data_IF_908906448681
#
_entry.id   IF_908906448681
#
_cell.length_a   1.000
_cell.length_b   1.000
_cell.length_c   1.000
_cell.angle_alpha   90.00
_cell.angle_beta   90.00
_cell.angle_gamma   90.00
#
_symmetry.space_group_name_H-M   'P 1'
#
loop_
_entity.id
_entity.type
_entity.pdbx_description
1 polymer ?
#
# COMPACT_ATOMS: atom_id res chain seq x y z
N UNK A 1 -6.41 -15.45 -4.05
CA UNK A 1 -5.37 -15.62 -5.02
C UNK A 1 -4.13 -16.58 -4.89
N UNK A 2 -3.01 -16.49 -5.66
CA UNK A 2 -2.09 -17.34 -5.28
C UNK A 2 -1.42 -16.13 -4.15
N UNK A 3 -0.84 -16.81 -2.62
CA UNK A 3 0.10 -16.17 -2.11
C UNK A 3 1.75 -15.67 -2.06
N UNK A 4 1.33 -14.62 -3.44
CA UNK A 4 2.68 -13.87 -3.47
C UNK A 4 1.98 -12.39 -4.28
N UNK A 5 3.45 -12.23 -4.26
CA UNK A 5 3.48 -10.67 -5.39
C UNK A 5 1.86 -10.35 -6.16
N UNK A 6 2.35 -11.00 -7.13
CA UNK A 6 1.23 -10.88 -8.77
C UNK A 6 -0.18 -11.19 -7.62
N UNK A 7 -0.62 -12.45 -7.17
CA UNK A 7 -1.77 -12.78 -6.53
C UNK A 7 -2.70 -11.57 -5.70
N UNK A 8 -1.25 -10.87 -4.41
CA UNK A 8 -1.95 -9.62 -3.89
C UNK A 8 -2.05 -8.73 -4.56
N UNK A 9 -1.09 -8.30 -5.84
CA UNK A 9 -1.71 -7.34 -6.27
C UNK A 9 -3.42 -7.52 -7.40
N UNK A 10 -3.41 -8.33 -7.39
CA UNK A 10 -4.50 -8.82 -8.55
C UNK A 10 -5.81 -9.40 -7.46
N UNK A 11 -5.85 -9.38 -6.61
CA UNK A 11 -6.50 -9.34 -4.93
C UNK A 11 -6.98 -7.79 -4.28
N UNK A 12 -5.86 -6.74 -4.47
CA UNK A 12 -6.23 -5.93 -4.02
C UNK A 12 -6.62 -5.03 -5.13
N UNK A 13 -6.20 -5.10 -6.42
CA UNK A 13 -7.08 -4.73 -7.27
C UNK A 13 -8.48 -4.74 -7.72
N UNK A 14 -9.07 -6.09 -7.31
CA UNK A 14 -10.36 -6.80 -7.35
C UNK A 14 -11.22 -5.97 -6.07
N UNK A 15 -10.53 -5.57 -4.98
CA UNK A 15 -11.26 -5.31 -3.48
C UNK A 15 -11.34 -3.20 -4.48
N UNK A 16 -10.07 -2.80 -4.76
CA UNK A 16 -9.78 -1.35 -4.97
C UNK A 16 -11.23 -0.80 -6.34
N UNK A 17 -11.38 -2.17 -7.07
CA UNK A 17 -12.58 -2.06 -8.35
C UNK A 17 -13.84 -1.87 -7.60
N UNK A 18 -14.23 -2.43 -6.40
CA UNK A 18 -15.79 -2.45 -5.97
C UNK A 18 -15.58 -1.21 -5.15
N UNK A 19 -14.40 -0.56 -4.69
CA UNK A 19 -14.74 0.35 -3.94
C UNK A 19 -14.64 2.00 -4.35
N UNK A 20 -14.21 1.64 -6.06
CA UNK A 20 -13.67 2.64 -7.43
C UNK A 20 -12.54 3.25 -6.82
N UNK A 21 -11.95 2.71 -6.31
CA UNK A 21 -10.10 3.26 -6.38
C UNK A 21 -9.47 2.96 -7.56
N UNK A 22 -8.80 3.78 -8.10
CA UNK A 22 -8.30 3.45 -9.55
C UNK A 22 -6.86 3.23 -9.03
N UNK A 23 -6.18 2.63 -9.95
CA UNK A 23 -5.02 2.06 -10.22
C UNK A 23 -4.34 1.37 -11.06
N UNK A 24 -3.49 1.07 -11.80
CA UNK A 24 -3.53 -0.27 -12.65
C UNK A 24 -2.46 -0.98 -11.51
N UNK A 25 -2.08 -2.45 -12.67
CA UNK A 25 -1.30 -3.24 -12.04
C UNK A 25 0.33 -2.87 -11.87
N UNK A 26 0.42 -2.02 -13.35
CA UNK A 26 1.73 -1.63 -13.53
C UNK A 26 2.27 -0.77 -12.45
N UNK A 27 1.26 0.21 -12.34
CA UNK A 27 1.76 1.68 -11.00
C UNK A 27 1.79 0.95 -9.78
N UNK A 28 1.39 0.09 -9.26
CA UNK A 28 1.51 -0.75 -8.19
C UNK A 28 2.74 -1.18 -8.13
N UNK A 29 2.73 -2.58 -9.32
CA UNK A 29 4.14 -2.90 -8.63
C UNK A 29 5.38 -1.93 -8.85
N UNK A 30 5.41 -1.26 -9.56
CA UNK A 30 6.63 -0.02 -9.94
C UNK A 30 6.55 0.26 -8.35
N UNK A 31 6.03 0.88 -7.63
CA UNK A 31 5.91 1.50 -6.40
C UNK A 31 6.11 0.20 -5.57
N UNK A 32 5.80 -0.58 -5.37
CA UNK A 32 6.16 -1.99 -4.72
C UNK A 32 7.40 -2.06 -4.93
N UNK A 33 8.25 -2.25 -5.33
CA UNK A 33 9.38 -2.39 -6.05
C UNK A 33 10.24 -1.64 -5.64
N UNK A 34 10.09 0.06 -5.58
CA UNK A 34 10.62 0.99 -5.35
C UNK A 34 10.71 0.92 -3.77
N UNK A 35 9.57 0.82 -2.84
CA UNK A 35 9.41 0.48 -1.15
C UNK A 35 9.90 0.21 -0.84
N UNK A 36 9.55 -1.85 -1.11
CA UNK A 36 10.43 -2.32 -0.49
C UNK A 36 11.00 -3.90 -1.05
N UNK A 37 10.90 -3.35 -2.20
CA UNK A 37 11.86 -4.67 -3.04
C UNK A 37 10.28 -6.18 -2.94
N UNK A 38 9.37 -5.52 -2.44
CA UNK A 38 8.14 -6.69 -2.82
C UNK A 38 8.31 -7.50 -1.46
N UNK A 39 8.64 -7.04 0.10
CA UNK A 39 8.48 -7.23 1.43
C UNK A 39 7.25 -6.91 1.80
N UNK A 40 6.71 -7.97 2.16
CA UNK A 40 5.37 -7.22 2.63
C UNK A 40 5.59 -6.62 4.51
N UNK A 41 6.77 -7.52 4.94
CA UNK A 41 7.43 -7.21 6.67
C UNK A 41 8.60 -6.36 6.26
N UNK A 42 8.73 -5.60 5.31
CA UNK A 42 9.76 -4.49 5.02
C UNK A 42 9.47 -3.34 6.14
N UNK A 43 10.25 -2.45 6.92
CA UNK A 43 9.90 -1.93 7.86
C UNK A 43 11.00 -0.64 7.97
N UNK A 44 10.87 0.93 7.98
CA UNK A 44 11.63 1.63 7.75
C UNK A 44 12.11 2.20 9.66
N UNK A 45 12.92 2.10 9.81
CA UNK A 45 13.41 2.50 11.33
C UNK A 45 14.07 3.70 10.98
N UNK A 46 14.69 4.53 10.51
CA UNK A 46 15.68 5.41 10.43
C UNK A 46 14.78 6.81 10.05
N UNK A 47 14.11 6.90 9.47
CA UNK A 47 13.10 8.42 8.92
C UNK A 47 12.45 9.00 10.24
N UNK A 48 12.39 10.51 9.91
CA UNK A 48 11.45 11.34 10.80
C UNK A 48 10.07 10.45 11.97
N UNK A 49 9.44 9.62 10.91
CA UNK A 49 8.65 8.59 11.64
C UNK A 49 8.59 7.67 12.36
N UNK A 50 10.22 7.32 12.08
CA UNK A 50 10.41 5.89 12.84
C UNK A 50 11.06 6.89 14.12
N UNK A 51 11.29 7.47 14.04
CA UNK A 51 12.13 8.62 15.24
C UNK A 51 10.83 9.44 16.55
N UNK A 52 9.80 9.54 15.37
CA UNK A 52 8.10 9.86 15.93
C UNK A 52 7.58 8.25 16.75
N UNK A 53 7.89 7.00 16.77
CA UNK A 53 7.56 5.93 16.80
C UNK A 53 6.40 5.01 15.76
N UNK A 54 6.40 5.99 14.89
CA UNK A 54 5.38 5.76 13.89
C UNK A 54 6.09 5.06 12.34
N UNK A 55 6.80 4.34 12.50
CA UNK A 55 7.64 3.82 11.14
C UNK A 55 6.54 3.21 10.26
N UNK A 56 6.98 3.86 8.86
CA UNK A 56 6.03 3.25 7.81
C UNK A 56 7.20 1.71 6.94
N UNK A 57 5.72 0.99 6.82
CA UNK A 57 5.79 -0.16 6.83
C UNK A 57 5.19 -1.08 5.74
N UNK A 58 5.43 -2.55 5.34
CA UNK A 58 4.55 -3.60 4.34
C UNK A 58 5.36 -3.14 2.66
N UNK A 59 4.49 -3.03 2.08
CA UNK A 59 5.22 -3.26 0.72
C UNK A 59 4.73 -1.46 -0.11
N UNK A 60 4.27 -0.69 0.65
CA UNK A 60 4.31 0.56 0.20
C UNK A 60 4.30 1.22 0.94
N UNK A 61 5.31 0.99 2.23
CA UNK A 61 6.07 1.47 3.11
C UNK A 61 4.99 2.64 4.27
N UNK A 62 3.71 2.70 4.23
CA UNK A 62 2.48 3.43 4.72
C UNK A 62 3.21 3.29 6.28
N UNK A 63 2.47 4.29 7.20
CA UNK A 63 2.28 5.13 8.07
C UNK A 63 1.03 4.23 8.89
N UNK A 64 1.22 4.45 10.64
CA UNK A 64 -0.50 3.34 10.54
C UNK A 64 -1.41 4.48 10.66
N UNK A 65 -1.25 5.87 10.95
CA UNK A 65 -2.23 6.63 10.61
C UNK A 65 -3.08 7.35 9.49
N UNK A 66 -2.07 6.30 7.97
CA UNK A 66 -2.64 6.61 7.20
C UNK A 66 -3.23 5.69 6.73
N UNK A 67 -2.63 4.27 7.33
CA UNK A 67 -3.39 3.02 7.33
C UNK A 67 -5.22 3.15 7.91
N UNK A 68 -4.80 3.71 9.14
CA UNK A 68 -5.91 3.37 9.86
C UNK A 68 -7.36 4.46 9.03
N UNK A 69 -6.45 5.40 8.50
CA UNK A 69 -7.56 6.58 7.93
C UNK A 69 -8.24 5.89 6.37
N UNK A 70 -6.91 5.35 5.46
CA UNK A 70 -7.37 4.75 4.21
C UNK A 70 -8.07 3.43 4.15
N UNK A 71 -7.80 2.77 5.01
CA UNK A 71 -8.14 1.23 5.31
C UNK A 71 -9.54 0.97 4.81
N UNK A 72 -9.73 0.06 4.14
CA UNK A 72 -10.79 -0.61 3.16
C UNK A 72 -11.20 -1.61 3.91
N UNK A 73 -13.04 -1.44 4.16
CA UNK A 73 -13.35 -2.34 5.07
C UNK A 73 -13.74 -3.83 4.02
N UNK A 74 -13.36 -5.16 4.17
CA UNK A 74 -13.02 -6.49 3.79
C UNK A 74 -11.58 -6.43 3.05
N UNK A 75 -10.51 -6.02 3.69
CA UNK A 75 -9.39 -6.35 3.81
C UNK A 75 -8.54 -6.64 5.29
N UNK A 76 -8.07 -7.40 5.90
CA UNK A 76 -7.29 -7.34 7.15
C UNK A 76 -7.03 -6.35 7.73
N UNK A 77 -7.03 -5.97 9.26
CA UNK A 77 -7.19 -4.98 10.20
C UNK A 77 -5.50 -5.20 10.50
N UNK A 78 -4.55 -5.26 9.67
CA UNK A 78 -3.16 -5.54 9.80
C UNK A 78 -2.45 -4.58 8.84
N UNK A 79 -1.63 -3.54 8.94
CA UNK A 79 -0.67 -3.08 8.12
C UNK A 79 -0.04 -3.42 7.06
N UNK A 80 1.04 -4.65 8.22
CA UNK A 80 1.58 -5.57 6.75
C UNK A 80 1.07 -6.44 6.52
N UNK A 81 -0.44 -6.83 6.10
CA UNK A 81 -0.80 -7.48 5.32
C UNK A 81 -0.91 -7.44 3.82
N UNK A 82 -0.34 -8.13 3.12
CA UNK A 82 -0.20 -7.63 2.02
C UNK A 82 -1.68 -6.90 1.23
N UNK A 83 -2.36 -7.47 1.59
CA UNK A 83 -3.15 -6.57 0.30
C UNK A 83 -4.36 -5.52 1.25
N UNK A 84 -4.64 -5.52 2.55
CA UNK A 84 -4.53 -4.23 3.40
C UNK A 84 -3.60 -3.00 2.84
N UNK A 85 -2.58 -3.40 3.00
CA UNK A 85 -1.61 -2.66 2.78
C UNK A 85 -1.51 -1.83 1.27
N UNK A 86 -1.68 -2.56 0.34
CA UNK A 86 -1.69 -2.08 -1.21
C UNK A 86 -3.08 -1.27 -0.83
N UNK A 87 -3.96 -2.19 -0.77
CA UNK A 87 -5.27 -1.17 -0.57
C UNK A 87 -5.26 0.40 -0.23
N UNK A 88 -4.81 0.54 1.13
CA UNK A 88 -5.16 1.42 2.09
C UNK A 88 -4.26 2.71 1.61
N UNK A 89 -2.65 2.02 0.62
CA UNK A 89 -2.09 2.91 0.19
C UNK A 89 -2.85 3.62 -1.42
N UNK A 90 -3.06 3.02 -2.09
CA UNK A 90 -4.00 3.13 -3.50
C UNK A 90 -4.86 4.30 -2.97
N UNK A 91 -5.45 3.56 -2.02
CA UNK A 91 -7.04 4.98 -1.80
C UNK A 91 -6.47 5.48 -1.19
N UNK A 92 -5.24 6.41 -0.42
CA UNK A 92 -4.58 7.20 0.13
C UNK A 92 -3.68 7.97 -1.54
N UNK A 93 -3.68 7.30 -2.12
CA UNK A 93 -3.05 7.93 -3.40
C UNK A 93 -4.02 8.13 -4.49
N UNK A 94 -5.29 7.65 -4.42
CA UNK A 94 -6.83 8.01 -5.22
C UNK A 94 -6.88 9.51 -4.49
N UNK A 95 -6.96 9.47 -3.30
CA UNK A 95 -7.22 10.75 -2.32
C UNK A 95 -6.43 12.31 -3.24
N UNK A 96 -5.03 11.97 -3.23
CA UNK A 96 -4.10 12.81 -3.26
C UNK A 96 -3.22 12.98 -4.33
N UNK A 97 -3.35 12.07 -5.46
CA UNK A 97 -2.81 12.36 -6.58
C UNK A 97 -3.29 11.73 -7.29
N UNK A 98 -5.01 11.68 -7.11
CA UNK A 98 -5.91 10.71 -8.39
C UNK A 98 -5.68 9.22 -8.82
N UNK A 99 -4.78 8.55 -8.35
CA UNK A 99 -4.31 7.05 -8.60
C UNK A 99 -2.65 6.53 -8.21
N UNK A 100 -2.58 6.06 -7.97
CA UNK A 100 -1.48 5.30 -7.56
C UNK A 100 -0.41 4.97 -8.85
N UNK A 101 -0.92 5.21 -10.20
CA UNK A 101 -0.34 5.44 -11.33
C UNK A 101 0.90 6.71 -11.71
N UNK A 102 0.18 7.57 -11.22
CA UNK A 102 0.61 9.18 -10.86
C UNK A 102 1.71 9.79 -9.74
N UNK A 103 2.11 8.50 -9.05
CA UNK A 103 3.18 8.31 -7.75
C UNK A 103 4.73 7.88 -8.53
N UNK A 104 5.45 8.67 -8.55
CA UNK A 104 6.39 8.31 -9.36
C UNK A 104 7.70 8.59 -8.05
N UNK A 105 7.57 9.41 -6.72
CA UNK A 105 8.61 9.18 -5.66
C UNK A 105 7.70 8.34 -4.48
N UNK A 106 8.91 7.42 -3.49
CA UNK A 106 8.63 7.27 -3.03
C UNK A 106 7.69 7.84 -1.92
N UNK A 107 6.74 6.77 -0.70
CA UNK A 107 5.68 7.42 0.24
C UNK A 107 5.99 8.17 1.52
#
# INVERSE_FOLDING_TARGET
>A
YPDNLDGWIREAMSIMKKHGIPGSYDGIKRNIIRESGGDPNAVNDWDINAQKGIPSKGLLQVIQPTFDQYHVKGTADKLTDPVANIVAACNYAADRYGTMDNVDSAY
#
